data_IF_742479545008
#
_entry.id   IF_742479545008
#
_cell.length_a   1.000
_cell.length_b   1.000
_cell.length_c   1.000
_cell.angle_alpha   90.00
_cell.angle_beta   90.00
_cell.angle_gamma   90.00
#
_symmetry.space_group_name_H-M   'P 1'
#
loop_
_entity.id
_entity.type
_entity.pdbx_description
1 polymer ?
#
# COMPACT_ATOMS: atom_id res chain seq x y z
N UNK A 1 -10.39 10.03 -13.77
CA UNK A 1 -10.62 9.84 -12.65
C UNK A 1 -9.50 9.48 -11.65
N UNK A 2 -9.40 10.08 -10.92
CA UNK A 2 -8.09 9.24 -9.75
C UNK A 2 -9.22 7.94 -9.09
N UNK A 3 -7.79 7.03 -8.72
CA UNK A 3 -8.35 6.06 -8.22
C UNK A 3 -7.75 5.96 -6.36
N UNK A 4 -8.27 5.97 -5.55
CA UNK A 4 -7.90 6.10 -4.54
C UNK A 4 -8.78 4.57 -3.24
N UNK A 5 -7.91 4.70 -2.32
CA UNK A 5 -8.60 3.48 -1.33
C UNK A 5 -7.65 3.56 -0.13
N UNK A 6 -7.80 2.56 0.75
CA UNK A 6 -7.06 2.45 2.11
C UNK A 6 -7.04 0.93 2.30
N UNK A 7 -5.99 0.36 2.22
CA UNK A 7 -5.29 -1.14 2.96
C UNK A 7 -5.23 -0.82 4.29
N UNK A 8 -6.24 -1.83 4.91
CA UNK A 8 -6.02 -2.00 6.23
C UNK A 8 -5.96 -2.99 6.85
N UNK A 9 -4.52 -3.30 7.22
CA UNK A 9 -3.67 -4.55 8.01
C UNK A 9 -4.63 -4.98 8.92
N UNK A 10 -5.11 -5.46 9.23
CA UNK A 10 -6.26 -5.54 10.70
C UNK A 10 -5.36 -6.57 11.15
N UNK A 11 -4.73 -7.44 10.97
CA UNK A 11 -3.85 -8.42 12.42
C UNK A 11 -2.31 -8.38 11.21
N UNK A 12 -1.13 -8.03 11.81
CA UNK A 12 -0.17 -8.02 11.60
C UNK A 12 0.20 -9.43 10.27
N UNK A 13 1.51 -9.49 9.71
CA UNK A 13 1.66 -10.24 9.17
C UNK A 13 0.45 -10.53 8.17
N UNK A 14 -0.70 -10.19 7.74
CA UNK A 14 -1.52 -10.26 6.39
C UNK A 14 -1.24 -9.25 5.92
N UNK A 15 -1.34 -9.80 4.72
CA UNK A 15 -1.33 -8.99 3.50
C UNK A 15 -2.69 -8.72 3.32
N UNK A 16 -2.38 -7.23 2.76
CA UNK A 16 -4.09 -6.54 2.08
C UNK A 16 -3.83 -6.16 0.95
N UNK A 17 -4.79 -6.83 -0.21
CA UNK A 17 -4.75 -5.79 -1.21
C UNK A 17 -5.54 -4.94 -1.37
N UNK A 18 -4.79 -3.88 -2.58
CA UNK A 18 -5.91 -2.47 -2.77
C UNK A 18 -6.49 -2.83 -2.92
N UNK A 19 -7.35 -1.63 -1.97
CA UNK A 19 -9.31 -2.28 -2.37
C UNK A 19 -10.02 -1.75 -3.82
N UNK A 20 -9.03 -1.06 -4.21
CA UNK A 20 -10.16 -0.36 -5.94
C UNK A 20 -9.09 -0.87 -6.47
N UNK A 21 -9.30 -1.22 -7.39
CA UNK A 21 -8.62 -1.68 -8.85
C UNK A 21 -9.03 -1.00 -10.01
N UNK A 22 -8.05 -0.51 -10.77
CA UNK A 22 -7.70 0.12 -12.10
C UNK A 22 -6.44 0.22 -12.51
N UNK A 23 -6.19 0.91 -13.86
CA UNK A 23 -4.96 0.68 -14.21
C UNK A 23 -4.37 2.39 -14.20
N UNK A 24 -3.30 2.27 -13.25
CA UNK A 24 -3.03 3.67 -12.90
C UNK A 24 -1.48 3.87 -13.78
N UNK A 25 -0.69 4.90 -14.15
CA UNK A 25 0.67 4.89 -14.39
C UNK A 25 1.83 5.57 -13.23
N UNK A 26 0.34 6.05 -12.23
CA UNK A 26 1.70 6.61 -10.74
C UNK A 26 0.69 6.49 -9.49
N UNK A 27 1.26 5.66 -8.48
CA UNK A 27 0.14 5.47 -7.53
C UNK A 27 1.49 6.15 -6.39
N UNK A 28 0.76 6.57 -5.48
CA UNK A 28 1.19 7.53 -4.03
C UNK A 28 0.76 6.44 -2.90
N UNK A 29 1.40 6.20 -2.33
CA UNK A 29 1.10 5.34 -0.83
C UNK A 29 1.69 5.91 0.40
N UNK A 30 0.88 6.24 1.32
CA UNK A 30 1.41 7.26 2.64
C UNK A 30 0.89 6.07 3.58
N UNK A 31 1.65 5.79 4.58
CA UNK A 31 1.55 5.37 5.58
C UNK A 31 0.78 6.18 6.51
N UNK A 32 -0.67 5.86 7.39
CA UNK A 32 -0.91 6.80 7.97
C UNK A 32 0.09 6.95 9.35
N UNK A 33 0.20 8.47 9.87
CA UNK A 33 0.87 8.70 11.19
C UNK A 33 0.24 8.19 12.45
N UNK A 34 -0.97 7.89 12.34
CA UNK A 34 -1.48 7.43 13.48
C UNK A 34 -1.14 5.49 13.76
N UNK A 35 -0.84 5.40 12.34
CA UNK A 35 0.24 3.53 12.30
C UNK A 35 1.06 3.88 13.78
N UNK A 36 0.94 2.28 14.29
CA UNK A 36 2.01 2.11 15.74
C UNK A 36 3.24 1.85 15.44
N UNK A 37 3.16 0.82 14.45
CA UNK A 37 4.22 0.21 13.22
C UNK A 37 4.63 0.48 12.34
N UNK A 38 5.68 -0.29 11.54
CA UNK A 38 5.85 -0.02 10.32
C UNK A 38 4.97 -0.87 9.05
N UNK A 39 4.76 -0.33 7.88
CA UNK A 39 4.08 -0.95 7.06
C UNK A 39 4.54 -1.52 6.02
N UNK A 40 4.54 -2.30 5.06
CA UNK A 40 5.47 -3.09 4.03
C UNK A 40 4.66 -2.37 2.65
N UNK A 41 4.72 -2.37 1.92
CA UNK A 41 3.76 -2.31 0.23
C UNK A 41 5.00 -3.42 -0.45
N UNK A 42 4.26 -4.31 -1.26
CA UNK A 42 5.01 -4.79 -2.23
C UNK A 42 4.26 -5.72 -3.43
N UNK A 43 4.37 -6.29 -3.73
CA UNK A 43 3.77 -7.46 -4.67
C UNK A 43 2.93 -8.64 -3.54
N UNK A 44 2.37 -9.75 -4.38
CA UNK A 44 1.61 -10.76 -3.70
C UNK A 44 2.10 -11.42 -2.45
N UNK A 45 3.71 -10.98 -3.08
CA UNK A 45 4.61 -12.21 -1.48
C UNK A 45 5.03 -10.85 -1.17
N UNK A 46 4.55 -9.89 -0.75
CA UNK A 46 4.61 -9.08 0.41
C UNK A 46 4.88 -9.56 2.03
N UNK A 47 5.31 -9.04 2.68
CA UNK A 47 5.53 -9.59 4.32
C UNK A 47 5.67 -8.50 5.02
N UNK A 48 5.32 -8.61 6.20
CA UNK A 48 5.51 -7.76 7.71
C UNK A 48 6.89 -8.02 7.42
N UNK A 49 8.05 -8.54 7.02
CA UNK A 49 9.60 -8.56 7.01
C UNK A 49 9.96 -8.74 5.47
N UNK A 50 9.18 -8.44 4.48
CA UNK A 50 10.16 -8.02 3.08
C UNK A 50 8.59 -7.29 2.21
N UNK A 51 9.31 -6.70 1.72
CA UNK A 51 8.82 -5.24 1.12
C UNK A 51 9.79 -4.01 1.38
N UNK A 52 8.86 -2.73 0.72
CA UNK A 52 8.83 -1.61 0.82
C UNK A 52 8.64 -1.16 2.22
N UNK A 53 9.58 -0.82 3.00
CA UNK A 53 8.93 -0.23 4.50
C UNK A 53 8.94 1.71 4.47
N UNK A 54 7.54 1.88 4.99
CA UNK A 54 6.98 2.80 5.24
C UNK A 54 6.75 2.97 6.54
N UNK A 55 7.64 4.03 7.32
CA UNK A 55 7.22 4.43 8.60
C UNK A 55 6.15 5.10 8.70
N UNK A 56 5.35 5.42 10.18
CA UNK A 56 4.37 5.66 9.87
C UNK A 56 4.28 7.77 9.93
N UNK A 57 3.44 8.06 8.67
CA UNK A 57 3.48 8.96 8.21
C UNK A 57 4.31 9.56 6.68
N UNK A 58 4.86 8.31 6.50
CA UNK A 58 6.08 8.51 5.64
C UNK A 58 5.27 8.04 4.28
N UNK A 59 5.49 8.60 2.83
CA UNK A 59 4.63 8.06 1.75
C UNK A 59 5.96 8.10 0.62
N UNK A 60 5.38 7.07 -0.11
CA UNK A 60 6.33 6.91 -1.46
C UNK A 60 5.23 7.35 -2.71
N UNK A 61 6.31 7.39 -3.56
CA UNK A 61 5.43 7.50 -5.18
C UNK A 61 5.99 6.42 -6.33
N UNK A 62 5.38 5.37 -6.20
CA UNK A 62 5.72 4.24 -7.35
C UNK A 62 5.16 4.75 -8.69
N UNK A 63 5.95 5.59 -9.79
CA UNK A 63 5.85 5.46 -11.08
C UNK A 63 5.69 4.49 -12.26
N UNK A 64 5.26 3.93 -12.53
CA UNK A 64 5.07 2.58 -13.91
C UNK A 64 5.68 2.84 -14.90
N UNK A 65 6.48 2.16 -15.66
CA UNK A 65 6.62 2.63 -17.23
C UNK A 65 4.97 2.38 -18.16
N UNK A 66 4.67 1.73 -17.37
CA UNK A 66 3.01 0.84 -18.45
C UNK A 66 1.57 0.78 -17.27
N UNK A 67 0.73 1.14 -17.76
CA UNK A 67 -0.02 1.48 -16.89
C UNK A 67 -0.69 0.07 -16.78
N UNK A 68 -0.46 -0.01 -15.28
CA UNK A 68 -0.83 -1.39 -14.51
C UNK A 68 -1.86 -1.11 -13.49
N UNK A 69 -2.37 -2.44 -13.56
CA UNK A 69 -3.45 -2.67 -12.39
C UNK A 69 -3.01 -2.46 -10.82
N UNK A 70 -3.41 -1.35 -10.13
CA UNK A 70 -3.75 -1.21 -8.52
C UNK A 70 -3.42 -2.67 -8.16
N UNK A 71 -4.44 -3.37 -8.18
CA UNK A 71 -4.79 -5.53 -7.82
C UNK A 71 -2.96 -5.81 -7.78
N UNK A 72 -2.08 -5.48 -8.19
CA UNK A 72 -1.13 -5.77 -7.70
C UNK A 72 0.24 -5.23 -6.89
N UNK A 73 -0.81 -4.53 -6.14
CA UNK A 73 -0.04 -3.50 -4.85
C UNK A 73 -1.04 -4.50 -3.88
N UNK A 74 -0.02 -4.62 -2.89
CA UNK A 74 -0.11 -5.45 -1.50
C UNK A 74 0.23 -4.72 -0.69
N UNK A 75 -0.12 -4.92 0.28
CA UNK A 75 0.20 -3.99 1.72
C UNK A 75 -0.07 -4.94 3.08
N UNK A 76 1.04 -5.34 3.55
CA UNK A 76 1.27 -5.65 5.19
C UNK A 76 1.90 -5.10 6.37
N UNK A 77 1.99 -5.25 7.51
CA UNK A 77 1.80 -4.10 8.53
C UNK A 77 2.50 -4.99 9.85
N UNK A 78 3.90 -4.48 10.11
CA UNK A 78 4.26 -4.87 11.50
C UNK A 78 3.53 -4.79 12.49
N UNK A 79 2.21 -4.09 12.90
CA UNK A 79 1.07 -3.95 13.87
C UNK A 79 -0.13 -4.04 13.42
N UNK A 80 -1.30 -4.54 14.31
CA UNK A 80 -2.64 -4.67 14.41
C UNK A 80 -2.86 -3.15 13.76
N UNK A 81 -4.01 -2.98 12.72
CA UNK A 81 -5.01 -2.34 12.57
C UNK A 81 -4.47 -0.95 11.70
N UNK A 82 -2.89 -0.85 11.30
CA UNK A 82 -2.16 -0.13 10.83
C UNK A 82 -2.27 -0.25 9.33
N UNK A 83 -2.84 1.10 8.98
CA UNK A 83 -3.31 1.53 7.72
C UNK A 83 -2.26 2.35 6.53
N UNK A 84 -2.48 2.04 4.93
CA UNK A 84 -1.84 2.57 4.33
C UNK A 84 -3.00 3.05 2.85
N UNK A 85 -3.07 4.19 3.27
CA UNK A 85 -3.60 5.03 2.16
C UNK A 85 -3.04 5.68 0.73
N UNK A 86 -3.94 5.17 -0.37
CA UNK A 86 -3.45 5.20 -1.26
C UNK A 86 -4.09 5.90 -2.52
N UNK A 87 -3.43 6.68 -3.50
CA UNK A 87 -3.62 7.27 -4.72
C UNK A 87 -3.18 7.31 -6.17
N UNK A 88 -3.86 6.33 -7.38
CA UNK A 88 -3.62 6.62 -8.31
C UNK A 88 -3.79 7.16 -9.66
N UNK A 89 -3.19 7.46 -10.37
CA UNK A 89 -3.37 8.21 -11.05
C UNK A 89 -3.18 7.72 -12.57
N UNK A 90 -4.34 7.36 -13.43
CA UNK A 90 -4.22 6.82 -14.93
C UNK A 90 -3.38 7.88 -15.81
#
# INVERSE_FOLDING_TARGET
MAISGTMKVTSAGTRVQAAHKGNVRAVVFKARADNTGDVYLGGSDVSSTDGMTLSPGESIQVSLADPESTSQFWADAANNDDQIDFVGSP
#
